data_IF_945899806333
#
_entry.id   IF_945899806333
#
_cell.length_a   1.000
_cell.length_b   1.000
_cell.length_c   1.000
_cell.angle_alpha   90.00
_cell.angle_beta   90.00
_cell.angle_gamma   90.00
#
_symmetry.space_group_name_H-M   'P 1'
#
loop_
_entity.id
_entity.type
_entity.pdbx_description
1 polymer ?
#
# COMPACT_ATOMS: atom_id res chain seq x y z
N UNK A 1 -6.72 6.99 16.11
CA UNK A 1 -6.79 7.17 14.60
C UNK A 1 -7.55 7.06 13.92
N UNK A 2 -7.71 8.31 13.29
CA UNK A 2 -9.48 8.75 12.90
C UNK A 2 -9.37 9.39 11.75
N UNK A 3 -8.96 9.22 10.69
CA UNK A 3 -8.39 9.69 9.42
C UNK A 3 -9.13 8.95 8.74
N UNK A 4 -10.54 8.60 8.18
CA UNK A 4 -11.09 7.96 8.02
C UNK A 4 -11.26 7.44 6.89
N UNK A 5 -10.44 8.11 5.80
CA UNK A 5 -9.91 8.36 4.23
C UNK A 5 -8.62 8.41 3.84
N UNK A 6 -7.75 7.19 3.77
CA UNK A 6 -6.25 7.24 3.21
C UNK A 6 -6.62 6.35 2.55
N UNK A 7 -5.80 7.07 1.13
CA UNK A 7 -5.69 6.12 0.06
C UNK A 7 -4.99 5.09 0.17
N UNK A 8 -4.52 4.34 -0.85
CA UNK A 8 -4.08 3.01 -1.07
C UNK A 8 -2.05 3.74 -1.02
N UNK A 9 -2.10 4.68 -1.78
CA UNK A 9 -0.37 5.05 -1.68
C UNK A 9 -0.43 6.11 -0.63
N UNK A 10 -0.80 6.47 0.20
CA UNK A 10 -0.52 6.82 1.57
C UNK A 10 -0.35 6.21 2.18
N UNK A 11 -1.01 5.18 2.42
CA UNK A 11 -0.77 3.77 3.58
C UNK A 11 0.78 2.83 2.62
N UNK A 12 0.93 2.75 0.96
CA UNK A 12 2.35 2.20 1.33
C UNK A 12 3.17 2.94 1.39
N UNK A 13 2.79 4.32 1.55
CA UNK A 13 4.16 4.93 2.24
C UNK A 13 4.46 5.10 3.71
N UNK A 14 3.47 4.28 4.28
CA UNK A 14 3.72 4.32 5.60
C UNK A 14 5.12 3.13 6.07
N UNK A 15 5.83 3.37 7.00
CA UNK A 15 7.11 2.68 7.67
C UNK A 15 6.94 1.47 7.88
N UNK A 16 5.87 1.88 8.62
CA UNK A 16 5.37 0.73 9.11
C UNK A 16 4.18 -0.27 9.07
N UNK A 17 3.57 -0.06 7.47
CA UNK A 17 2.64 -1.22 6.97
C UNK A 17 3.38 -2.27 7.06
N UNK A 18 3.95 -3.05 6.70
CA UNK A 18 4.93 -4.32 6.96
C UNK A 18 4.72 -5.01 8.21
N UNK A 19 5.10 -3.76 9.61
CA UNK A 19 4.91 -4.69 10.80
C UNK A 19 3.45 -4.40 10.86
N UNK A 20 2.48 -3.83 10.59
CA UNK A 20 1.27 -4.21 11.08
C UNK A 20 0.43 -5.38 9.97
N UNK A 21 1.04 -5.65 9.03
CA UNK A 21 0.80 -6.40 8.18
C UNK A 21 1.21 -7.87 9.23
N UNK A 22 2.22 -7.97 9.14
CA UNK A 22 2.83 -8.84 10.18
C UNK A 22 2.36 -9.41 11.66
N UNK A 23 2.06 -8.30 12.27
CA UNK A 23 0.80 -8.60 13.83
C UNK A 23 -0.44 -8.79 13.34
N UNK A 24 -0.66 -8.83 11.98
CA UNK A 24 -2.08 -9.05 11.75
C UNK A 24 -2.94 -8.35 12.19
N UNK A 25 -2.75 -7.13 11.71
CA UNK A 25 -3.90 -5.89 12.22
C UNK A 25 -5.13 -6.42 10.93
N UNK A 26 -6.29 -6.48 11.77
CA UNK A 26 -7.70 -6.21 11.15
C UNK A 26 -7.94 -5.51 10.36
N UNK A 27 -7.75 -4.29 10.81
CA UNK A 27 -8.44 -3.21 9.86
C UNK A 27 -7.54 -3.13 8.85
N UNK A 28 -5.93 -2.94 8.62
CA UNK A 28 -5.32 -2.88 7.84
C UNK A 28 -5.77 -4.32 6.43
N UNK A 29 -5.34 -5.38 7.37
CA UNK A 29 -5.90 -6.77 6.38
C UNK A 29 -7.30 -6.70 5.81
N UNK A 30 -8.17 -6.63 6.51
CA UNK A 30 -9.79 -5.64 5.71
C UNK A 30 -9.83 -5.06 5.00
N UNK A 31 -8.85 -3.82 4.83
CA UNK A 31 -9.03 -2.59 3.96
C UNK A 31 -8.30 -3.26 2.74
N UNK A 32 -6.83 -3.59 2.95
CA UNK A 32 -6.22 -4.15 1.51
C UNK A 32 -6.76 -5.76 0.64
N UNK A 33 -7.40 -6.49 1.51
CA UNK A 33 -8.43 -7.49 0.91
C UNK A 33 -9.23 -7.38 0.02
N UNK A 34 -9.29 -6.16 0.19
CA UNK A 34 -10.71 -5.34 -1.17
C UNK A 34 -10.64 -5.45 -2.23
N UNK A 35 -11.41 -5.67 -3.17
CA UNK A 35 -11.23 -5.89 -4.33
C UNK A 35 -10.33 -4.90 -5.39
N UNK A 36 -10.92 -3.71 -4.90
CA UNK A 36 -9.87 -2.80 -5.77
C UNK A 36 -8.74 -2.34 -5.46
N UNK A 37 -8.45 -2.46 -3.95
CA UNK A 37 -7.27 -2.24 -3.11
C UNK A 37 -6.25 -3.75 -4.03
N UNK A 38 -6.29 -4.90 -3.87
CA UNK A 38 -6.26 -5.99 -4.50
C UNK A 38 -5.75 -6.04 -5.82
N UNK A 39 -6.82 -4.99 -7.08
CA UNK A 39 -6.73 -5.38 -8.79
C UNK A 39 -5.64 -3.47 -8.49
N UNK A 40 -5.53 -3.18 -7.51
CA UNK A 40 -4.33 -1.93 -7.85
C UNK A 40 -3.10 -2.50 -7.24
N UNK A 41 -3.06 -3.10 -5.92
CA UNK A 41 -1.74 -3.68 -5.90
C UNK A 41 -1.31 -4.72 -6.57
N UNK A 42 -1.91 -5.53 -7.41
CA UNK A 42 -1.38 -6.49 -8.79
C UNK A 42 -0.88 -5.57 -9.96
N UNK A 43 -1.67 -4.71 -9.93
CA UNK A 43 -0.68 -3.43 -11.42
C UNK A 43 0.17 -3.01 -10.81
N UNK A 44 0.18 -2.30 -9.57
CA UNK A 44 2.09 -1.90 -9.61
C UNK A 44 2.75 -2.90 -9.25
N UNK A 45 2.82 -4.40 -9.23
CA UNK A 45 3.46 -5.51 -9.48
C UNK A 45 3.36 -5.53 -11.10
N UNK A 46 2.59 -6.02 -11.90
CA UNK A 46 2.72 -6.48 -13.28
C UNK A 46 2.95 -5.10 -14.67
N UNK A 47 2.28 -4.06 -14.01
CA UNK A 47 2.71 -2.79 -15.10
C UNK A 47 3.90 -2.45 -14.84
N UNK A 48 4.89 -2.16 -15.82
CA UNK A 48 5.83 -1.11 -16.13
C UNK A 48 5.78 -0.08 -15.25
N UNK A 49 6.60 0.23 -14.44
CA UNK A 49 6.37 1.96 -13.94
C UNK A 49 6.27 2.83 -14.65
N UNK A 50 5.69 4.20 -15.03
CA UNK A 50 5.91 5.04 -16.09
C UNK A 50 7.24 5.73 -16.10
N UNK A 51 8.24 5.97 -16.66
CA UNK A 51 9.24 7.00 -17.02
C UNK A 51 9.55 7.99 -15.88
N UNK A 52 8.37 8.82 -15.61
CA UNK A 52 8.24 9.22 -15.21
C UNK A 52 7.87 9.15 -13.16
N UNK A 53 7.56 8.13 -13.21
CA UNK A 53 7.46 7.68 -11.38
C UNK A 53 8.70 7.39 -11.30
N UNK A 54 8.89 8.84 -9.89
CA UNK A 54 9.86 9.16 -9.51
C UNK A 54 10.76 7.90 -8.56
N UNK A 55 12.15 7.55 -8.80
CA UNK A 55 12.48 6.16 -7.96
C UNK A 55 12.96 6.66 -6.33
N UNK A 56 11.51 6.95 -5.68
CA UNK A 56 11.41 7.10 -4.23
C UNK A 56 11.59 5.73 -3.64
N UNK A 57 12.10 4.56 -4.48
CA UNK A 57 13.09 3.51 -4.40
C UNK A 57 14.29 3.63 -3.61
N UNK A 58 14.29 4.85 -2.30
CA UNK A 58 15.42 4.99 -1.27
C UNK A 58 14.53 3.98 -0.07
N UNK A 59 15.19 2.32 -0.13
CA UNK A 59 15.52 1.58 0.60
C UNK A 59 16.25 2.40 1.35
N UNK A 60 16.71 2.62 2.80
CA UNK A 60 17.05 2.99 3.77
C UNK A 60 17.45 1.76 4.59
#
# INVERSE_FOLDING_TARGET
MDKDNFTLEELLDEDEIIQECKALNSRLINFLRGRAQVEQLLRYIVEEAPEDAEKKRTFK
#
